data_IF_658199592626
#
_entry.id   IF_658199592626
#
_cell.length_a   1.000
_cell.length_b   1.000
_cell.length_c   1.000
_cell.angle_alpha   90.00
_cell.angle_beta   90.00
_cell.angle_gamma   90.00
#
_symmetry.space_group_name_H-M   'P 1'
#
loop_
_entity.id
_entity.type
_entity.pdbx_description
1 polymer ?
#
# COMPACT_ATOMS: atom_id res chain seq x y z
N UNK A 1 4.40 -25.74 9.54
CA UNK A 1 4.24 -25.34 8.76
C UNK A 1 4.63 -26.86 8.09
N UNK A 2 3.95 -27.70 6.85
CA UNK A 2 4.48 -28.62 6.35
C UNK A 2 5.35 -28.23 4.74
N UNK A 3 5.95 -29.39 4.65
CA UNK A 3 6.86 -29.18 3.76
C UNK A 3 6.03 -28.70 1.94
N UNK A 4 4.88 -29.36 2.26
CA UNK A 4 3.75 -28.85 0.92
C UNK A 4 3.30 -26.89 1.29
N UNK A 5 3.22 -26.40 2.49
CA UNK A 5 2.67 -25.35 2.96
C UNK A 5 3.73 -24.26 2.74
N UNK A 6 5.10 -24.88 2.83
CA UNK A 6 6.33 -23.89 2.81
C UNK A 6 6.40 -23.73 0.83
N UNK A 7 6.30 -24.50 0.08
CA UNK A 7 6.59 -24.48 -0.80
C UNK A 7 5.40 -23.72 -1.75
N UNK A 8 3.99 -23.95 -1.24
CA UNK A 8 3.00 -22.79 -2.07
C UNK A 8 3.25 -21.45 -0.75
N UNK A 9 3.59 -21.46 0.04
CA UNK A 9 4.11 -20.05 0.55
C UNK A 9 5.11 -19.00 -0.19
N UNK A 10 5.95 -20.21 -0.38
CA UNK A 10 7.81 -19.51 -1.57
C UNK A 10 7.19 -19.22 -2.97
N UNK A 11 6.41 -19.70 -2.97
CA UNK A 11 5.91 -19.84 -5.05
C UNK A 11 4.89 -18.85 -4.98
N UNK A 12 4.01 -18.43 -3.73
CA UNK A 12 3.40 -17.51 -4.05
C UNK A 12 3.62 -16.03 -3.67
N UNK A 13 4.67 -16.12 -2.87
CA UNK A 13 5.39 -14.94 -2.17
C UNK A 13 6.44 -14.36 -4.26
N UNK A 14 7.12 -15.44 -4.45
CA UNK A 14 7.63 -15.58 -5.93
C UNK A 14 7.21 -14.82 -7.32
N UNK A 15 5.91 -15.27 -7.15
CA UNK A 15 4.95 -14.71 -8.32
C UNK A 15 4.75 -13.69 -7.98
N UNK A 16 4.22 -12.86 -6.68
CA UNK A 16 3.52 -12.04 -6.46
C UNK A 16 4.75 -10.73 -6.28
N UNK A 17 5.53 -11.43 -5.82
CA UNK A 17 6.93 -10.09 -6.02
C UNK A 17 7.15 -10.11 -7.70
N UNK A 18 7.42 -10.88 -7.96
CA UNK A 18 7.81 -10.73 -9.70
C UNK A 18 7.00 -9.77 -10.47
N UNK A 19 5.48 -9.83 -10.67
CA UNK A 19 4.77 -9.25 -10.71
C UNK A 19 4.49 -7.52 -10.33
N UNK A 20 4.71 -7.74 -9.08
CA UNK A 20 4.97 -6.50 -8.29
C UNK A 20 5.87 -5.36 -8.77
N UNK A 21 7.00 -6.04 -9.00
CA UNK A 21 8.65 -5.43 -9.82
C UNK A 21 8.28 -4.85 -11.22
N UNK A 22 7.76 -5.97 -11.88
CA UNK A 22 7.01 -5.72 -13.32
C UNK A 22 6.33 -4.48 -13.32
N UNK A 23 5.45 -4.24 -12.59
CA UNK A 23 4.48 -3.16 -12.48
C UNK A 23 4.82 -1.63 -12.35
N UNK A 24 5.95 -2.21 -11.01
CA UNK A 24 6.68 -1.05 -10.21
C UNK A 24 7.56 -0.70 -11.44
N UNK A 25 8.69 -1.32 -12.55
CA UNK A 25 9.29 -0.76 -13.20
C UNK A 25 8.39 -0.22 -14.69
N UNK A 26 7.49 -0.41 -14.98
CA UNK A 26 6.47 -0.71 -15.89
C UNK A 26 6.07 1.16 -15.34
N UNK A 27 5.97 1.49 -14.31
CA UNK A 27 5.52 2.64 -13.81
C UNK A 27 6.62 3.76 -13.63
N UNK A 28 7.86 3.08 -13.62
CA UNK A 28 9.00 4.34 -13.40
C UNK A 28 9.83 4.37 -15.00
N UNK A 29 9.68 3.47 -15.41
CA UNK A 29 10.79 3.56 -17.16
C UNK A 29 9.50 3.91 -18.47
N UNK A 30 8.14 3.30 -17.68
CA UNK A 30 6.76 3.43 -19.62
C UNK A 30 7.00 4.94 -20.00
N UNK A 31 7.48 5.28 -21.10
CA UNK A 31 7.10 6.67 -21.81
C UNK A 31 5.86 6.89 -21.83
N UNK A 32 5.65 8.22 -21.64
CA UNK A 32 4.43 9.45 -21.84
C UNK A 32 4.79 10.09 -22.64
N UNK A 33 3.63 10.70 -23.28
CA UNK A 33 3.51 11.99 -24.32
C UNK A 33 4.00 13.57 -23.18
N UNK A 34 5.21 13.95 -23.49
CA UNK A 34 5.97 14.95 -23.20
C UNK A 34 4.50 16.12 -23.07
N UNK A 35 3.52 16.15 -22.67
CA UNK A 35 2.37 17.34 -22.46
C UNK A 35 2.46 17.23 -20.64
N UNK A 36 2.50 18.71 -20.71
CA UNK A 36 2.43 19.92 -18.71
C UNK A 36 0.73 19.12 -18.56
N UNK A 37 -0.48 18.46 -19.21
CA UNK A 37 -1.33 17.68 -18.64
C UNK A 37 -1.10 16.58 -17.96
N UNK A 38 0.27 15.80 -18.35
CA UNK A 38 0.46 14.26 -17.52
C UNK A 38 1.65 14.74 -16.82
N UNK A 39 1.45 15.60 -16.53
CA UNK A 39 2.70 15.83 -14.88
C UNK A 39 2.40 15.34 -13.40
N UNK A 40 0.93 15.74 -13.38
CA UNK A 40 0.41 15.02 -12.40
C UNK A 40 0.20 13.36 -12.19
N UNK A 41 -0.10 13.03 -13.30
CA UNK A 41 -0.34 11.74 -13.59
C UNK A 41 1.23 10.80 -13.53
N UNK A 42 2.12 11.43 -14.14
CA UNK A 42 3.38 10.94 -14.31
C UNK A 42 4.37 10.94 -12.61
N UNK A 43 3.68 12.33 -11.93
CA UNK A 43 4.05 12.06 -10.11
C UNK A 43 3.21 11.04 -9.24
N UNK A 44 2.13 10.94 -9.81
CA UNK A 44 1.03 9.95 -9.07
C UNK A 44 1.94 8.60 -9.36
N UNK A 45 2.10 8.12 -11.05
CA UNK A 45 2.52 6.90 -10.99
C UNK A 45 4.14 6.21 -10.63
N UNK A 46 4.77 7.39 -10.00
CA UNK A 46 6.17 6.95 -9.35
C UNK A 46 5.71 7.08 -8.08
N UNK A 47 4.57 7.64 -7.17
CA UNK A 47 4.22 6.73 -6.37
C UNK A 47 4.16 5.96 -5.79
N UNK A 48 2.94 5.69 -6.67
CA UNK A 48 2.82 4.18 -7.20
C UNK A 48 3.42 3.38 -7.44
N UNK A 49 5.01 3.68 -8.52
CA UNK A 49 5.96 2.84 -8.25
C UNK A 49 6.70 2.09 -6.91
N UNK A 50 6.88 3.70 -6.15
CA UNK A 50 7.28 3.21 -4.46
C UNK A 50 6.30 2.25 -3.78
N UNK A 51 5.28 2.78 -3.68
CA UNK A 51 4.32 1.70 -2.93
C UNK A 51 4.61 0.35 -3.18
N UNK A 52 4.79 -0.12 -5.02
CA UNK A 52 4.94 -1.53 -5.20
C UNK A 52 6.42 -1.83 -4.70
N UNK A 53 7.17 -0.96 -5.01
CA UNK A 53 8.86 -1.30 -4.89
C UNK A 53 8.94 -1.47 -3.36
N UNK A 54 8.02 -1.33 -2.19
CA UNK A 54 8.41 -1.26 -1.01
C UNK A 54 7.62 -2.50 -0.52
N UNK A 55 6.14 -2.87 -1.37
CA UNK A 55 6.19 -3.94 -0.72
C UNK A 55 6.86 -5.17 -1.30
N UNK A 56 7.46 -5.21 -3.14
CA UNK A 56 8.25 -6.23 -3.54
C UNK A 56 9.17 -6.45 -2.39
N UNK A 57 10.04 -4.97 -2.06
CA UNK A 57 11.41 -5.45 -0.88
C UNK A 57 10.85 -6.31 0.56
N UNK A 58 9.30 -6.08 0.89
CA UNK A 58 9.15 -7.11 1.54
C UNK A 58 9.01 -8.42 1.53
N UNK A 59 8.63 -8.75 0.10
CA UNK A 59 8.62 -10.13 0.41
C UNK A 59 9.82 -10.59 -0.47
N UNK A 60 10.74 -9.94 -0.91
CA UNK A 60 12.17 -10.36 -0.94
C UNK A 60 12.67 -10.40 0.47
N UNK A 61 11.98 -9.60 1.07
CA UNK A 61 12.87 -9.92 2.70
C UNK A 61 12.19 -11.49 3.36
N UNK A 62 10.86 -11.98 2.82
CA UNK A 62 10.58 -12.87 3.83
C UNK A 62 10.54 -13.58 2.82
N UNK A 63 11.58 -14.38 1.41
CA UNK A 63 11.84 -15.13 0.37
C UNK A 63 13.51 -15.54 1.50
N UNK A 64 14.14 -14.40 0.83
CA UNK A 64 15.25 -14.66 1.49
C UNK A 64 15.83 -14.60 2.97
N UNK A 65 15.17 -14.38 3.35
CA UNK A 65 15.35 -14.33 4.83
C UNK A 65 14.51 -14.82 5.79
N UNK A 66 13.50 -15.38 5.30
CA UNK A 66 12.63 -15.96 6.01
C UNK A 66 12.20 -15.64 7.14
N UNK A 67 12.18 -14.46 7.64
CA UNK A 67 12.10 -13.94 9.23
C UNK A 67 11.03 -14.49 9.83
N UNK A 68 10.04 -14.67 9.15
CA UNK A 68 8.78 -15.87 9.78
C UNK A 68 8.89 -17.00 10.73
N UNK A 69 9.89 -17.60 9.76
CA UNK A 69 10.59 -19.25 10.67
C UNK A 69 11.73 -19.13 11.50
N UNK A 70 11.95 -17.78 11.60
CA UNK A 70 13.06 -17.34 12.70
C UNK A 70 13.07 -16.49 13.76
N UNK A 71 12.17 -15.83 13.82
CA UNK A 71 11.54 -14.68 14.78
C UNK A 71 10.34 -14.11 14.06
N UNK A 72 9.07 -14.68 14.55
CA UNK A 72 7.79 -14.15 13.56
C UNK A 72 7.21 -13.05 14.44
N UNK A 73 8.02 -12.47 15.73
CA UNK A 73 7.17 -11.30 16.16
C UNK A 73 8.13 -10.28 15.38
N UNK A 74 9.16 -10.06 14.81
CA UNK A 74 9.93 -9.41 13.94
C UNK A 74 9.18 -9.40 12.84
N UNK A 75 8.81 -10.10 11.95
CA UNK A 75 8.17 -10.42 10.79
C UNK A 75 7.00 -9.83 11.09
N UNK A 76 6.44 -10.08 12.14
CA UNK A 76 4.73 -8.91 11.56
C UNK A 76 5.39 -7.38 12.24
N UNK A 77 6.13 -6.86 12.83
CA UNK A 77 6.66 -5.98 13.23
C UNK A 77 7.13 -5.34 11.42
N UNK A 78 7.87 -6.27 11.18
CA UNK A 78 8.84 -5.87 9.90
C UNK A 78 7.29 -5.62 8.39
N UNK A 79 6.00 -6.49 8.45
CA UNK A 79 5.15 -6.24 8.36
C UNK A 79 4.07 -5.08 7.72
N UNK A 80 4.12 -4.67 9.36
CA UNK A 80 3.18 -3.50 9.33
C UNK A 80 3.60 -1.99 9.50
N UNK A 81 4.92 -2.18 9.58
CA UNK A 81 5.72 -1.22 9.27
C UNK A 81 5.71 -0.74 7.59
N UNK A 82 6.44 -1.97 7.12
CA UNK A 82 6.44 -1.69 5.23
C UNK A 82 4.55 -1.32 5.04
N UNK A 83 3.56 -1.89 5.40
CA UNK A 83 2.11 -1.53 5.31
C UNK A 83 2.03 0.29 5.52
N UNK A 84 2.46 0.07 6.83
CA UNK A 84 2.30 1.78 6.83
C UNK A 84 2.72 2.77 5.80
N UNK A 85 4.10 2.65 5.22
CA UNK A 85 4.98 3.25 4.40
C UNK A 85 3.72 3.23 2.97
N UNK A 86 3.81 2.04 2.74
CA UNK A 86 2.74 1.55 1.46
C UNK A 86 1.73 2.25 1.53
N UNK A 87 0.42 2.14 2.94
CA UNK A 87 -0.36 3.33 2.32
C UNK A 87 0.10 4.83 2.38
N UNK A 88 0.92 5.39 2.92
CA UNK A 88 1.03 6.49 2.50
C UNK A 88 1.89 6.96 0.78
N UNK A 89 2.32 6.03 0.58
CA UNK A 89 2.66 5.88 -1.28
C UNK A 89 1.29 6.13 -2.03
N UNK A 90 0.14 5.08 -1.71
CA UNK A 90 -0.76 5.09 -2.28
C UNK A 90 -1.63 5.75 -2.39
N UNK A 91 -1.97 6.54 -1.21
CA UNK A 91 -2.39 7.90 -0.64
C UNK A 91 -2.23 8.89 -1.40
N UNK A 92 -0.54 8.81 -1.04
CA UNK A 92 -0.53 10.21 -1.78
C UNK A 92 -0.42 10.47 -3.66
N UNK A 93 -0.12 8.90 -3.97
CA UNK A 93 -0.51 8.75 -5.00
C UNK A 93 -1.83 8.80 -5.97
N UNK A 94 -2.88 8.60 -5.57
CA UNK A 94 -4.34 9.17 -5.79
C UNK A 94 -4.71 10.10 -5.26
N UNK A 95 -3.90 10.94 -4.32
CA UNK A 95 -4.59 12.56 -3.92
C UNK A 95 -3.64 13.52 -4.83
N UNK A 96 -2.59 13.16 -5.89
CA UNK A 96 -1.69 13.86 -6.47
C UNK A 96 -2.59 14.08 -7.80
N UNK A 97 -3.34 12.58 -8.26
CA UNK A 97 -4.32 12.78 -9.04
C UNK A 97 -5.24 13.48 -9.04
N UNK A 98 -6.01 13.63 -8.12
CA UNK A 98 -7.17 14.20 -7.58
C UNK A 98 -6.67 16.24 -7.37
N UNK A 99 -5.74 16.34 -6.58
CA UNK A 99 -5.01 17.90 -6.47
C UNK A 99 -3.65 17.98 -6.59
N UNK A 100 -3.44 18.58 -7.65
CA UNK A 100 -1.83 18.72 -7.83
C UNK A 100 -1.08 19.50 -7.06
N UNK A 101 -2.07 20.18 -5.96
CA UNK A 101 -1.23 21.04 -5.09
C UNK A 101 -1.30 20.65 -3.64
N UNK A 102 -1.31 18.83 -3.25
CA UNK A 102 -1.28 18.23 -2.47
C UNK A 102 -0.22 18.04 -1.38
N UNK A 103 1.19 17.78 -3.06
CA UNK A 103 2.53 17.67 -2.07
C UNK A 103 3.00 19.20 -1.45
N UNK A 104 2.28 19.77 -0.60
CA UNK A 104 3.49 20.54 0.19
C UNK A 104 4.36 19.87 1.44
N UNK A 105 5.72 20.43 1.44
CA UNK A 105 6.88 20.00 1.83
C UNK A 105 6.46 19.80 3.85
N UNK A 106 5.83 20.44 3.76
CA UNK A 106 5.25 20.43 6.08
C UNK A 106 4.12 18.82 5.92
N UNK A 107 3.11 18.78 4.53
CA UNK A 107 2.72 17.58 5.12
C UNK A 107 3.78 16.26 4.56
N UNK A 108 4.96 16.24 3.36
CA UNK A 108 5.51 15.03 3.54
C UNK A 108 6.34 15.19 4.73
N UNK A 109 7.38 15.91 5.44
CA UNK A 109 7.64 15.87 6.47
C UNK A 109 6.95 15.23 7.71
N UNK A 110 5.72 15.51 7.63
CA UNK A 110 4.41 15.52 8.96
C UNK A 110 4.15 13.76 8.86
N UNK A 111 4.56 13.42 7.40
CA UNK A 111 4.01 11.64 7.23
C UNK A 111 5.09 10.78 7.42
N UNK A 112 6.41 11.85 7.01
CA UNK A 112 7.78 10.22 7.11
C UNK A 112 7.54 10.67 8.62
N UNK A 113 7.68 12.04 9.09
CA UNK A 113 7.97 12.02 10.98
C UNK A 113 6.89 11.03 11.18
N UNK A 114 5.62 10.83 11.26
CA UNK A 114 4.83 9.95 11.78
C UNK A 114 5.21 8.61 11.32
N UNK A 115 5.79 7.73 9.97
CA UNK A 115 6.20 6.53 9.85
C UNK A 115 7.66 6.21 10.63
N UNK A 116 8.17 7.46 10.83
CA UNK A 116 9.66 7.21 11.49
C UNK A 116 9.50 6.94 12.96
N UNK A 117 8.38 7.92 13.71
CA UNK A 117 7.48 7.14 14.80
C UNK A 117 7.27 6.01 15.04
N UNK A 118 6.61 5.33 13.84
CA UNK A 118 5.56 4.03 14.06
C UNK A 118 6.91 3.18 14.43
N UNK A 119 7.67 3.19 13.60
CA UNK A 119 9.20 2.32 12.94
C UNK A 119 9.52 2.37 14.53
N UNK A 120 10.21 3.24 14.65
CA UNK A 120 10.82 3.51 16.59
C UNK A 120 10.10 3.05 17.54
N UNK A 121 9.02 3.36 18.10
CA UNK A 121 7.87 2.52 18.65
C UNK A 121 7.90 1.11 18.31
N UNK A 122 7.62 0.64 17.44
CA UNK A 122 7.75 -0.97 16.88
C UNK A 122 9.00 -1.46 17.49
N UNK A 123 10.61 -0.99 16.96
CA UNK A 123 11.84 -1.31 17.49
C UNK A 123 12.15 -1.93 18.90
N UNK A 124 11.48 0.08 19.81
CA UNK A 124 11.44 -0.34 21.15
C UNK A 124 10.71 -1.43 21.46
N UNK A 125 9.62 -1.35 21.28
CA UNK A 125 8.31 -2.40 22.01
C UNK A 125 9.00 -4.08 21.62
N UNK A 126 9.44 -4.09 20.24
CA UNK A 126 10.11 -5.60 20.34
C UNK A 126 11.38 -5.87 20.92
N UNK A 127 12.52 -5.07 20.96
CA UNK A 127 13.67 -4.79 22.00
C UNK A 127 13.71 -5.05 23.40
N UNK A 128 12.42 -4.38 23.84
CA UNK A 128 12.30 -4.07 25.53
C UNK A 128 11.08 -5.14 26.01
N UNK A 129 10.32 -5.55 25.35
CA UNK A 129 9.47 -6.19 25.50
C UNK A 129 9.57 -7.50 24.70
N UNK A 130 10.98 -8.14 24.54
CA UNK A 130 11.09 -9.42 24.23
C UNK A 130 10.60 -10.48 25.34
N UNK A 131 11.20 -10.49 26.08
CA UNK A 131 11.20 -11.52 27.42
C UNK A 131 9.77 -11.33 28.17
N UNK A 132 8.92 -10.41 27.79
CA UNK A 132 7.61 -10.58 28.07
C UNK A 132 6.74 -10.65 26.86
N UNK A 133 5.66 -12.03 26.21
CA UNK A 133 5.30 -12.37 25.55
C UNK A 133 3.76 -11.70 25.55
N UNK A 134 3.27 -11.35 26.81
CA UNK A 134 1.79 -10.80 26.43
C UNK A 134 2.23 -8.88 26.51
N UNK A 135 3.29 -8.87 27.09
CA UNK A 135 3.15 -7.34 26.77
C UNK A 135 3.11 -6.74 25.58
N UNK A 136 4.10 -7.85 24.61
CA UNK A 136 4.78 -7.82 23.46
C UNK A 136 3.26 -8.18 22.38
N UNK A 137 2.75 -8.61 22.32
CA UNK A 137 1.31 -9.64 22.30
C UNK A 137 0.35 -7.95 22.42
N UNK A 138 0.35 -7.67 23.08
CA UNK A 138 -0.28 -6.03 23.77
C UNK A 138 0.07 -5.24 22.56
N UNK A 139 1.41 -5.22 22.15
CA UNK A 139 2.17 -3.31 21.58
C UNK A 139 1.69 -3.91 20.16
N UNK A 140 1.77 -5.21 19.64
CA UNK A 140 1.62 -5.71 18.60
C UNK A 140 0.05 -5.39 18.14
N UNK A 141 -0.70 -5.77 19.20
CA UNK A 141 -2.50 -5.35 18.63
C UNK A 141 -2.45 -4.01 18.53
N UNK A 142 -1.70 -2.83 19.27
CA UNK A 142 -2.01 -1.68 19.90
C UNK A 142 -1.60 -0.91 18.16
N UNK A 143 -0.35 -1.42 17.61
CA UNK A 143 0.38 -1.06 16.73
C UNK A 143 -0.78 -1.51 15.59
N UNK A 144 -1.42 -2.27 15.15
CA UNK A 144 -2.09 -2.77 14.43
C UNK A 144 -3.44 -1.98 14.73
N UNK A 145 -3.89 -1.52 15.25
CA UNK A 145 -5.05 -0.97 15.16
C UNK A 145 -4.90 0.73 15.08
N UNK A 146 -3.53 0.85 15.31
CA UNK A 146 -2.75 2.30 14.69
C UNK A 146 -2.85 2.31 13.21
N UNK A 147 -2.31 1.50 12.89
CA UNK A 147 -2.04 0.97 11.32
C UNK A 147 -3.84 0.93 10.55
N UNK A 148 -4.53 0.65 10.77
CA UNK A 148 -5.90 0.52 10.48
C UNK A 148 -6.63 1.95 10.56
N UNK A 149 -6.32 2.29 11.90
CA UNK A 149 -6.86 3.72 12.38
C UNK A 149 -6.19 4.46 11.29
N UNK A 150 -4.84 4.38 10.82
CA UNK A 150 -4.08 5.32 9.88
C UNK A 150 -4.45 5.33 8.18
N UNK A 151 -4.83 4.23 8.05
CA UNK A 151 -5.37 3.55 6.54
C UNK A 151 -6.87 4.05 6.35
N UNK A 152 -7.44 4.13 7.74
CA UNK A 152 -8.97 4.30 7.48
C UNK A 152 -9.21 6.03 6.88
N UNK A 153 -8.30 6.40 8.15
CA UNK A 153 -7.97 8.26 7.88
C UNK A 153 -7.38 8.64 6.60
N UNK A 154 -6.45 7.70 6.26
CA UNK A 154 -6.08 8.45 4.38
C UNK A 154 -7.14 8.20 3.60
N UNK A 155 -7.96 6.51 4.04
CA UNK A 155 -8.96 6.36 2.59
C UNK A 155 -9.85 7.23 2.58
N UNK A 156 -10.43 7.99 4.12
CA UNK A 156 -11.67 8.69 4.33
C UNK A 156 -11.20 10.06 3.46
N UNK A 157 -10.11 10.32 3.55
CA UNK A 157 -9.15 11.82 2.48
C UNK A 157 -9.11 11.78 0.88
N UNK A 158 -9.12 10.30 0.54
CA UNK A 158 -9.42 10.18 -0.88
C UNK A 158 -10.25 10.23 -1.07
N UNK A 159 -11.40 9.21 -0.52
CA UNK A 159 -12.51 9.47 -0.70
C UNK A 159 -13.63 10.82 -1.07
N UNK A 160 -13.62 11.99 -0.04
CA UNK A 160 -13.84 13.32 0.65
C UNK A 160 -12.99 14.26 -0.43
N UNK A 161 -11.66 14.08 -1.00
CA UNK A 161 -11.28 14.74 -2.08
C UNK A 161 -11.61 14.17 -3.46
N UNK A 162 -12.15 12.99 -3.51
CA UNK A 162 -12.58 12.68 -5.07
C UNK A 162 -14.52 13.04 -5.04
N UNK A 163 -15.09 12.86 -3.91
CA UNK A 163 -16.39 13.70 -4.16
C UNK A 163 -16.27 15.31 -3.97
N UNK A 164 -15.60 15.95 -3.40
CA UNK A 164 -14.88 17.77 -3.96
C UNK A 164 -14.79 17.90 -5.27
N UNK A 165 -13.73 17.08 -6.24
CA UNK A 165 -13.49 17.15 -7.14
C UNK A 165 -14.67 16.75 -8.31
N UNK A 166 -15.34 15.62 -7.67
CA UNK A 166 -16.43 15.43 -9.22
C UNK A 166 -17.17 16.48 -8.95
N UNK A 167 -17.62 17.25 -7.68
CA UNK A 167 -19.05 18.52 -7.68
C UNK A 167 -18.27 19.50 -7.83
N UNK A 168 -16.95 20.04 -7.94
CA UNK A 168 -16.30 21.12 -8.49
C UNK A 168 -16.45 21.09 -10.11
N UNK A 169 -15.82 19.68 -10.90
CA UNK A 169 -16.44 19.08 -12.08
C UNK A 169 -17.35 19.79 -12.78
N UNK A 170 -18.32 19.00 -12.39
CA UNK A 170 -20.17 18.82 -12.86
C UNK A 170 -20.83 20.43 -12.18
N UNK A 171 -20.07 21.22 -11.42
CA UNK A 171 -20.41 22.75 -11.57
C UNK A 171 -19.45 23.62 -12.46
N UNK A 172 -18.97 23.19 -13.52
CA UNK A 172 -17.63 23.81 -14.36
C UNK A 172 -17.96 23.44 -15.37
N UNK A 173 -18.38 22.06 -15.86
CA UNK A 173 -18.32 21.75 -17.11
C UNK A 173 -19.89 20.74 -17.36
N UNK A 174 -20.29 20.06 -18.15
CA UNK A 174 -21.57 19.81 -18.90
C UNK A 174 -20.74 18.37 -19.20
N UNK A 175 -20.00 17.63 -19.05
CA UNK A 175 -18.98 16.66 -18.87
C UNK A 175 -19.20 15.74 -18.16
N UNK A 176 -19.50 14.58 -17.96
CA UNK A 176 -20.45 13.67 -16.65
C UNK A 176 -18.28 12.86 -16.49
N UNK A 177 -17.50 13.62 -15.65
CA UNK A 177 -16.37 13.36 -15.29
C UNK A 177 -16.17 12.29 -14.07
N UNK A 178 -17.55 11.83 -13.44
CA UNK A 178 -17.19 11.06 -12.50
C UNK A 178 -17.09 9.26 -12.96
N UNK A 179 -17.47 9.28 -14.36
CA UNK A 179 -17.23 7.76 -15.32
C UNK A 179 -15.73 7.75 -15.63
N UNK A 180 -14.93 8.95 -15.55
CA UNK A 180 -13.75 8.25 -15.49
C UNK A 180 -12.53 8.35 -14.27
N UNK A 181 -13.40 9.00 -13.43
CA UNK A 181 -12.53 8.52 -12.13
C UNK A 181 -13.08 8.00 -11.17
N UNK A 182 -14.03 7.31 -11.21
CA UNK A 182 -14.73 6.36 -10.73
C UNK A 182 -13.83 4.95 -10.10
N UNK A 183 -12.80 4.75 -10.79
CA UNK A 183 -12.17 3.61 -10.74
C UNK A 183 -11.16 4.06 -9.59
N UNK A 184 -10.75 5.42 -8.64
CA UNK A 184 -10.42 5.53 -8.18
C UNK A 184 -11.12 5.51 -6.60
N UNK A 185 -12.19 5.71 -6.47
CA UNK A 185 -13.02 5.63 -5.61
C UNK A 185 -13.33 3.86 -5.51
N UNK A 186 -13.10 2.88 -6.28
CA UNK A 186 -12.97 1.38 -6.24
C UNK A 186 -11.97 1.25 -5.38
N UNK A 187 -10.93 1.41 -6.09
CA UNK A 187 -9.64 1.24 -5.60
C UNK A 187 -9.24 1.56 -4.38
N UNK A 188 -9.82 2.73 -4.16
CA UNK A 188 -9.93 3.24 -2.68
C UNK A 188 -10.58 2.00 -1.34
N UNK A 189 -11.44 1.80 -1.99
CA UNK A 189 -12.37 1.10 -1.02
C UNK A 189 -11.64 -0.63 -0.89
N UNK A 190 -11.19 -0.79 -2.25
CA UNK A 190 -10.49 -2.35 -2.04
C UNK A 190 -9.20 -2.21 -1.62
N UNK A 191 -8.50 -1.12 -1.94
CA UNK A 191 -7.22 -0.75 -0.84
C UNK A 191 -7.65 -1.03 0.66
N UNK A 192 -8.49 -0.44 0.82
CA UNK A 192 -9.06 0.16 2.33
C UNK A 192 -9.44 -1.61 3.16
N UNK A 193 -10.08 -2.51 2.07
CA UNK A 193 -10.22 -3.27 2.62
C UNK A 193 -9.45 -5.08 2.34
N UNK A 194 -8.41 -4.51 1.51
CA UNK A 194 -7.03 -5.30 1.47
C UNK A 194 -6.07 -4.88 2.77
N UNK A 195 -6.14 -3.70 2.93
CA UNK A 195 -5.29 -2.88 3.30
C UNK A 195 -5.64 -3.60 5.34
N UNK A 196 -6.57 -3.03 5.75
CA UNK A 196 -7.28 -4.03 7.18
C UNK A 196 -7.29 -5.06 7.00
N UNK A 197 -7.44 -6.11 5.66
CA UNK A 197 -7.26 -7.29 5.87
C UNK A 197 -5.49 -8.05 5.68
N UNK A 198 -5.03 -7.45 5.01
CA UNK A 198 -2.97 -7.46 5.68
C UNK A 198 -3.03 -7.30 7.63
N UNK A 199 -3.22 -6.35 7.43
CA UNK A 199 -2.84 -5.90 9.42
C UNK A 199 -3.28 -7.20 9.93
N UNK A 200 -4.78 -7.61 9.77
CA UNK A 200 -5.39 -8.28 10.59
C UNK A 200 -4.59 -9.99 10.43
N UNK A 201 -4.27 -10.24 8.97
CA UNK A 201 -3.96 -11.92 8.46
C UNK A 201 -2.60 -11.81 8.87
N UNK A 202 -1.73 -10.28 9.08
CA UNK A 202 -0.48 -11.11 9.55
C UNK A 202 0.44 -11.44 10.93
N UNK A 203 -1.49 -11.58 11.82
CA UNK A 203 -1.15 -12.83 12.59
C UNK A 203 -2.03 -14.08 12.58
N UNK A 204 -2.35 -13.89 11.27
CA UNK A 204 -2.71 -15.28 10.77
C UNK A 204 -1.67 -16.95 10.64
N UNK A 205 -1.68 -18.52 10.93
CA UNK A 205 -1.62 -19.42 11.22
C UNK A 205 -0.97 -19.29 9.56
N UNK A 206 0.68 -19.84 9.34
CA UNK A 206 1.51 -19.55 8.28
C UNK A 206 0.42 -20.32 7.14
N UNK A 207 -0.34 -21.21 7.40
CA UNK A 207 -0.40 -22.13 6.64
C UNK A 207 -1.50 -21.66 5.50
N UNK A 208 -2.41 -20.52 6.13
CA UNK A 208 -3.64 -19.96 5.35
C UNK A 208 -2.40 -18.80 4.57
N UNK A 209 -1.52 -18.14 4.78
CA UNK A 209 -0.98 -16.34 4.57
C UNK A 209 -0.66 -16.87 2.40
N UNK A 210 -0.60 -17.99 2.65
CA UNK A 210 -0.40 -18.07 0.74
C UNK A 210 -1.73 -17.36 0.18
N UNK A 211 -2.79 -18.05 0.88
CA UNK A 211 -4.21 -17.86 0.10
C UNK A 211 -4.22 -15.90 0.34
N UNK A 212 -3.69 -15.91 1.14
CA UNK A 212 -3.78 -14.25 1.04
C UNK A 212 -2.66 -13.36 -0.11
N UNK A 213 -1.62 -13.95 -0.05
CA UNK A 213 -1.17 -13.30 -1.01
C UNK A 213 -1.37 -13.40 -2.57
N UNK A 214 -1.58 -14.77 -2.73
CA UNK A 214 -2.72 -14.93 -3.84
C UNK A 214 -3.99 -13.53 -4.41
N UNK A 215 -4.54 -13.95 -3.14
CA UNK A 215 -5.45 -12.97 -3.25
C UNK A 215 -5.47 -11.42 -3.25
N UNK A 216 -4.42 -11.07 -3.68
CA UNK A 216 -3.62 -9.59 -3.66
C UNK A 216 -3.46 -9.10 -5.10
N UNK A 217 -3.40 -10.53 -5.73
CA UNK A 217 -2.88 -10.38 -6.82
C UNK A 217 -3.72 -9.44 -8.32
N UNK A 218 -5.17 -9.84 -8.40
CA UNK A 218 -6.06 -9.63 -9.09
C UNK A 218 -6.08 -7.68 -8.28
N UNK A 219 -5.42 -7.70 -7.61
CA UNK A 219 -5.87 -5.58 -6.50
C UNK A 219 -4.32 -5.41 -7.34
N UNK A 220 -3.27 -5.95 -7.38
CA UNK A 220 -2.21 -5.17 -8.15
C UNK A 220 -2.29 -4.96 -9.94
N UNK A 221 -3.02 -6.22 -10.38
CA UNK A 221 -3.92 -5.89 -11.65
C UNK A 221 -4.71 -4.94 -12.04
N UNK A 222 -5.22 -4.73 -11.29
CA UNK A 222 -6.57 -3.53 -11.23
C UNK A 222 -6.01 -2.68 -11.17
N UNK A 223 -5.05 -1.90 -10.13
CA UNK A 223 -4.51 -0.77 -10.20
C UNK A 223 -3.13 -0.71 -11.69
N UNK A 224 -2.80 -2.09 -12.02
CA UNK A 224 -1.43 -1.24 -13.09
C UNK A 224 -2.71 -1.41 -14.17
N UNK A 225 -3.69 -1.87 -14.69
CA UNK A 225 -4.93 -1.60 -15.61
C UNK A 225 -5.64 -0.15 -15.37
N UNK A 226 -5.99 0.20 -14.41
CA UNK A 226 -6.72 1.18 -13.81
C UNK A 226 -5.32 2.73 -14.73
N UNK A 227 -4.25 2.34 -14.42
CA UNK A 227 -2.99 3.43 -14.51
C UNK A 227 -3.02 3.71 -16.17
N UNK A 228 -2.86 2.13 -16.55
CA UNK A 228 -3.00 2.35 -18.37
C UNK A 228 -4.15 2.80 -19.06
N UNK A 229 -5.71 2.20 -18.39
CA UNK A 229 -6.74 3.33 -19.16
C UNK A 229 -6.57 5.02 -18.80
N UNK A 230 -6.33 5.34 -17.88
CA UNK A 230 -6.34 6.84 -17.20
C UNK A 230 -5.38 7.71 -18.46
N UNK A 231 -4.03 6.54 -18.88
CA UNK A 231 -3.11 7.47 -19.68
C UNK A 231 -3.71 7.29 -21.17
N UNK A 232 -5.11 5.94 -21.59
CA UNK A 232 -5.57 5.95 -22.94
C UNK A 232 -6.76 6.90 -23.41
N UNK A 233 -7.38 7.36 -22.31
CA UNK A 233 -8.38 8.39 -22.48
C UNK A 233 -8.09 9.78 -22.32
N UNK A 234 -6.64 10.05 -22.50
CA UNK A 234 -6.25 11.74 -22.09
C UNK A 234 -5.66 11.82 -23.74
#
# INVERSE_FOLDING_TARGET
MTCSDKILYDNSLGITLVLMLFFAFYFLFAKTPDKHIFRNYLRSRRLMAGALLTLSANYAAHLLVTPRLQWQEAAVVMNLSTYYITYLFFSCAFLTLLNPNYFTVKRIVRNIGGWLVYILLSAVALLCLHNNEGLLHVAMVIMTLWLISYGVFLSYRIIQTYHRMVRLFDETHSDDIAAYVRWMSLLTWWALIFGVGCSLLTFLPDRYVFLWILASIPFYIHIFCSYLNYLLFY
#
